data_IF_253543881797
#
_entry.id   IF_253543881797
#
_cell.length_a   1.000
_cell.length_b   1.000
_cell.length_c   1.000
_cell.angle_alpha   90.00
_cell.angle_beta   90.00
_cell.angle_gamma   90.00
#
_symmetry.space_group_name_H-M   'P 1'
#
loop_
_entity.id
_entity.type
_entity.pdbx_description
1 polymer ?
#
# COMPACT_ATOMS: atom_id res chain seq x y z
N UNK A 1 14.79 5.06 1.29
CA UNK A 1 14.19 4.92 -0.74
C UNK A 1 13.38 3.74 -0.39
N UNK A 2 11.65 3.67 -0.84
CA UNK A 2 10.85 2.94 -1.16
C UNK A 2 11.72 1.85 -1.70
N UNK A 3 11.02 0.79 -1.37
CA UNK A 3 11.88 -0.81 -1.91
C UNK A 3 11.00 -1.66 -1.71
N UNK A 4 9.91 -2.42 -2.96
CA UNK A 4 9.74 -3.79 -2.62
C UNK A 4 10.07 -4.37 -1.88
N UNK A 5 9.47 -5.52 -1.07
CA UNK A 5 9.99 -6.29 -0.72
C UNK A 5 11.16 -6.42 0.37
N UNK A 6 11.65 -5.55 0.94
CA UNK A 6 12.53 -4.72 2.05
C UNK A 6 11.58 -4.83 3.41
N UNK A 7 12.59 -6.63 4.12
CA UNK A 7 12.02 -6.43 5.27
C UNK A 7 12.99 -5.38 6.17
N UNK A 8 13.84 -4.33 5.74
CA UNK A 8 14.81 -3.60 6.60
C UNK A 8 14.53 -1.94 6.34
N UNK A 9 13.14 -2.43 6.21
CA UNK A 9 12.82 -0.67 6.04
C UNK A 9 12.23 0.25 7.58
N UNK A 10 13.25 1.48 7.18
CA UNK A 10 13.35 2.31 8.28
C UNK A 10 11.94 2.81 8.66
N UNK A 11 10.91 3.11 8.09
CA UNK A 11 9.84 3.50 8.27
C UNK A 11 9.19 2.62 9.53
N UNK A 12 8.73 4.11 10.29
CA UNK A 12 8.30 3.62 11.50
C UNK A 12 7.01 3.33 11.54
N UNK A 13 6.24 3.65 10.30
CA UNK A 13 4.90 3.83 10.34
C UNK A 13 4.49 3.75 8.57
N UNK A 14 3.46 2.56 8.46
CA UNK A 14 2.55 2.66 7.48
C UNK A 14 2.56 4.21 6.24
N UNK A 15 2.82 4.14 5.04
CA UNK A 15 2.29 5.45 4.37
C UNK A 15 0.96 5.61 4.48
N UNK A 16 0.59 6.69 3.77
CA UNK A 16 -0.78 7.20 3.59
C UNK A 16 -1.32 6.83 1.96
N UNK A 17 -2.37 6.13 0.95
CA UNK A 17 -2.47 6.24 0.03
C UNK A 17 -3.26 7.75 0.30
N UNK A 18 -2.16 8.60 -0.86
CA UNK A 18 -3.16 9.97 -0.91
C UNK A 18 -3.97 10.40 -1.81
N UNK A 19 -3.66 9.22 -3.41
CA UNK A 19 -4.54 9.31 -4.62
C UNK A 19 -3.90 8.45 -5.49
N UNK A 20 -4.92 7.64 -6.43
CA UNK A 20 -4.53 6.50 -7.19
C UNK A 20 -5.74 7.60 -8.68
N UNK A 21 -4.24 6.81 -9.68
CA UNK A 21 -4.66 7.42 -10.87
C UNK A 21 -4.35 6.59 -12.24
N UNK A 22 -5.62 6.31 -12.42
CA UNK A 22 -5.39 4.96 -14.16
C UNK A 22 -5.54 6.33 -15.38
N UNK A 23 -4.52 5.76 -15.59
CA UNK A 23 -4.57 6.03 -17.27
C UNK A 23 -5.09 5.69 -18.64
N UNK A 24 -4.87 6.17 -19.69
CA UNK A 24 -4.66 5.17 -20.78
C UNK A 24 -4.41 4.63 -21.25
N UNK A 25 -3.22 4.18 -21.10
CA UNK A 25 -1.98 3.39 -21.34
C UNK A 25 -1.69 2.19 -20.67
N UNK A 26 -3.22 1.53 -19.56
CA UNK A 26 -2.85 0.20 -18.60
C UNK A 26 -1.86 0.99 -17.72
N UNK A 27 -1.71 1.82 -17.57
CA UNK A 27 -0.86 2.26 -16.46
C UNK A 27 -1.68 2.76 -15.56
N UNK A 28 -0.87 2.22 -13.87
CA UNK A 28 -1.94 2.96 -12.89
C UNK A 28 -1.12 3.49 -12.17
N UNK A 29 -0.98 4.90 -11.19
CA UNK A 29 0.02 5.14 -10.29
C UNK A 29 -0.68 5.62 -9.20
N UNK A 30 0.03 4.99 -8.08
CA UNK A 30 -0.47 5.46 -6.48
C UNK A 30 0.52 6.74 -6.00
N UNK A 31 0.16 7.51 -5.38
CA UNK A 31 0.64 8.43 -4.90
C UNK A 31 0.43 8.13 -3.54
N UNK A 32 1.41 8.20 -3.19
CA UNK A 32 1.47 7.55 -1.17
C UNK A 32 1.73 8.77 -0.33
N UNK A 33 1.68 9.28 0.96
CA UNK A 33 2.50 9.86 0.98
C UNK A 33 3.20 9.35 2.57
N UNK A 34 4.26 9.55 2.62
CA UNK A 34 4.63 8.92 3.96
C UNK A 34 4.56 9.67 5.74
N UNK A 35 4.18 8.67 6.73
CA UNK A 35 3.45 8.95 7.94
C UNK A 35 4.91 10.48 8.65
N UNK A 36 4.11 11.23 9.00
CA UNK A 36 4.73 11.90 10.02
C UNK A 36 3.99 11.69 11.35
N UNK A 37 5.07 11.85 12.39
CA UNK A 37 4.76 11.83 13.77
C UNK A 37 3.88 13.58 14.23
N UNK A 38 2.74 13.50 14.68
CA UNK A 38 2.28 14.83 15.23
C UNK A 38 2.88 15.05 17.42
N UNK A 39 2.07 16.16 17.51
CA UNK A 39 2.52 16.53 18.86
C UNK A 39 1.37 15.48 20.07
N UNK A 40 2.85 14.70 21.24
CA UNK A 40 1.44 14.15 21.51
C UNK A 40 0.45 14.81 22.17
N UNK A 41 -0.71 14.57 22.64
CA UNK A 41 -2.01 14.65 23.43
C UNK A 41 -2.40 15.74 22.64
N UNK A 42 -2.05 16.45 21.16
CA UNK A 42 -2.87 16.95 20.12
C UNK A 42 -4.27 16.35 19.55
N UNK A 43 -5.66 17.60 19.71
CA UNK A 43 -6.48 17.54 19.04
C UNK A 43 -8.05 16.51 20.29
N UNK A 44 -7.16 16.65 21.72
CA UNK A 44 -8.34 15.96 22.65
C UNK A 44 -8.71 17.10 23.30
N UNK A 45 -10.58 16.84 23.43
CA UNK A 45 -11.23 17.32 24.41
C UNK A 45 -11.34 16.02 25.56
N UNK A 46 -11.02 16.47 26.14
CA UNK A 46 -11.05 15.61 27.67
C UNK A 46 -12.26 16.20 28.34
N UNK A 47 -13.49 16.92 28.15
CA UNK A 47 -14.60 17.17 28.86
C UNK A 47 -15.49 16.40 28.23
N UNK A 48 -15.23 15.14 27.10
CA UNK A 48 -16.57 14.44 26.83
C UNK A 48 -16.38 12.81 27.25
N UNK A 49 -15.08 12.47 27.57
CA UNK A 49 -14.97 11.54 28.16
C UNK A 49 -13.55 11.28 29.07
N UNK A 50 -13.27 11.71 29.99
CA UNK A 50 -11.74 11.66 30.94
C UNK A 50 -11.02 10.34 30.85
N UNK A 51 -11.69 9.43 30.59
CA UNK A 51 -10.61 8.01 30.88
C UNK A 51 -10.36 8.36 29.59
N UNK A 52 -10.66 7.97 28.09
CA UNK A 52 -10.20 8.08 26.87
C UNK A 52 -9.48 9.75 26.82
N UNK A 53 -9.28 10.57 27.14
CA UNK A 53 -8.69 11.94 27.44
C UNK A 53 -7.47 11.49 27.76
N UNK A 54 -7.50 10.51 28.82
CA UNK A 54 -6.22 10.19 29.39
C UNK A 54 -5.14 9.49 28.46
N UNK A 55 -6.10 8.19 28.16
CA UNK A 55 -5.75 7.42 27.35
C UNK A 55 -4.71 7.93 25.76
N UNK A 56 -5.34 9.10 25.39
CA UNK A 56 -5.45 9.59 24.29
C UNK A 56 -4.17 10.61 24.48
N UNK A 57 -4.63 11.36 25.40
CA UNK A 57 -2.87 12.27 26.16
C UNK A 57 -1.41 11.77 25.90
N UNK A 58 -1.74 10.34 26.00
CA UNK A 58 -0.51 9.30 25.98
C UNK A 58 0.39 9.00 24.39
N UNK A 59 -1.13 9.33 23.64
CA UNK A 59 -1.13 9.00 22.46
C UNK A 59 -0.07 9.93 21.33
N UNK A 60 0.65 9.66 19.88
CA UNK A 60 1.07 10.56 19.46
C UNK A 60 0.36 10.07 18.33
N UNK A 61 -0.53 10.97 17.60
CA UNK A 61 -1.17 11.00 16.01
C UNK A 61 0.33 10.80 15.03
N UNK A 62 -0.52 10.26 13.83
CA UNK A 62 0.12 10.08 12.46
C UNK A 62 -0.75 10.46 11.84
N UNK A 63 -0.15 11.54 10.77
CA UNK A 63 -0.38 12.46 9.52
C UNK A 63 0.16 12.36 8.53
N UNK A 64 -0.44 11.95 7.25
CA UNK A 64 0.14 12.40 6.06
C UNK A 64 1.05 13.20 5.88
N UNK A 65 2.78 13.57 5.27
CA UNK A 65 3.32 14.00 5.06
C UNK A 65 3.37 14.31 3.77
N UNK A 66 2.61 15.64 3.56
CA UNK A 66 2.62 16.04 2.44
C UNK A 66 4.26 16.55 1.84
N UNK A 67 4.93 16.97 2.01
CA UNK A 67 6.44 17.20 1.48
C UNK A 67 7.37 16.06 1.18
N UNK A 68 6.63 14.97 1.89
CA UNK A 68 7.03 13.75 1.42
C UNK A 68 6.13 12.67 0.87
N UNK A 69 5.69 13.03 -0.10
CA UNK A 69 4.97 12.26 -1.45
C UNK A 69 5.44 11.45 -2.54
N UNK A 70 5.41 10.22 -2.67
CA UNK A 70 6.59 9.59 -3.46
C UNK A 70 5.14 8.76 -4.72
N UNK A 71 5.52 8.59 -6.05
CA UNK A 71 4.65 7.99 -7.07
C UNK A 71 5.27 7.13 -7.35
N UNK A 72 4.23 5.58 -7.18
CA UNK A 72 4.82 4.21 -8.04
C UNK A 72 3.43 3.55 -8.75
N UNK A 73 4.39 4.05 -10.14
CA UNK A 73 3.69 3.54 -11.21
C UNK A 73 3.96 2.46 -11.31
N UNK A 74 2.76 1.49 -12.03
CA UNK A 74 2.76 0.38 -12.35
C UNK A 74 2.39 0.01 -13.67
N UNK A 75 3.30 -0.07 -14.84
CA UNK A 75 3.71 -0.28 -16.11
C UNK A 75 2.46 -1.48 -16.49
N UNK A 76 1.45 -1.27 -17.34
CA UNK A 76 1.07 -2.85 -17.87
C UNK A 76 0.36 -4.24 -16.47
N UNK A 77 0.01 -3.33 -15.33
CA UNK A 77 -0.68 -4.12 -14.69
C UNK A 77 -2.16 -4.97 -15.24
N UNK A 78 -2.45 -6.03 -14.68
CA UNK A 78 -3.34 -6.78 -14.99
C UNK A 78 -4.65 -6.03 -14.09
N UNK A 79 -4.55 -6.36 -12.97
CA UNK A 79 -5.53 -5.37 -11.82
C UNK A 79 -5.04 -4.88 -10.79
N UNK A 80 -5.55 -4.11 -10.05
CA UNK A 80 -5.44 -3.66 -8.73
C UNK A 80 -6.71 -4.26 -7.82
N UNK A 81 -7.28 -4.16 -6.53
CA UNK A 81 -7.80 -3.78 -5.68
C UNK A 81 -7.18 -2.72 -4.53
N UNK A 82 -8.42 -1.72 -4.41
CA UNK A 82 -7.72 -1.52 -2.69
C UNK A 82 -9.49 -1.35 -1.85
N UNK A 83 -8.79 -1.69 -0.72
CA UNK A 83 -9.74 -2.08 0.42
C UNK A 83 -9.70 -0.66 1.25
N UNK A 84 -10.62 -1.31 1.99
CA UNK A 84 -10.28 -0.36 3.55
C UNK A 84 -9.55 -1.45 4.30
N UNK A 85 -8.35 -0.97 5.00
CA UNK A 85 -7.30 -1.40 5.91
C UNK A 85 -8.05 -1.83 6.91
N UNK A 86 -9.01 -1.57 7.67
CA UNK A 86 -9.62 -2.26 8.70
C UNK A 86 -10.57 -3.51 8.92
N UNK A 87 -10.93 -4.03 7.47
CA UNK A 87 -10.96 -5.01 7.15
C UNK A 87 -10.40 -6.25 6.69
N UNK A 88 -8.90 -5.90 6.74
CA UNK A 88 -7.60 -6.90 6.11
C UNK A 88 -7.57 -7.37 7.65
N UNK A 89 -7.17 -9.42 7.13
CA UNK A 89 -7.09 -9.95 7.72
C UNK A 89 -5.79 -10.43 7.91
N UNK A 90 -4.83 -10.99 8.90
CA UNK A 90 -3.43 -11.74 8.16
C UNK A 90 -4.18 -13.05 8.45
N UNK A 91 -3.53 -13.42 6.83
CA UNK A 91 -3.61 -15.11 6.19
C UNK A 91 -2.35 -16.05 6.05
N UNK A 92 -2.49 -16.93 7.11
CA UNK A 92 -0.98 -17.50 7.16
C UNK A 92 -0.42 -18.55 6.34
N UNK A 93 -1.39 -18.50 5.06
CA UNK A 93 -1.80 -19.33 3.86
C UNK A 93 -0.56 -18.35 2.96
N UNK A 94 -0.22 -17.34 2.81
CA UNK A 94 0.21 -16.31 2.43
C UNK A 94 1.43 -15.67 2.56
N UNK A 95 2.92 -15.74 1.76
CA UNK A 95 3.80 -16.22 2.08
C UNK A 95 4.25 -14.73 1.50
N UNK A 96 5.09 -14.15 1.99
CA UNK A 96 5.11 -12.07 1.57
C UNK A 96 6.47 -12.07 2.07
N UNK A 97 7.64 -10.75 1.45
CA UNK A 97 8.55 -9.81 2.14
C UNK A 97 8.31 -8.67 1.65
N UNK A 98 8.96 -7.64 2.55
CA UNK A 98 8.44 -6.61 3.06
C UNK A 98 7.39 -6.09 4.27
N UNK A 99 7.49 -4.93 4.42
CA UNK A 99 6.69 -4.36 5.54
C UNK A 99 5.60 -3.17 5.19
N UNK A 100 5.75 -2.65 4.60
CA UNK A 100 4.24 -2.01 4.24
C UNK A 100 4.58 -1.76 2.71
N UNK A 101 5.63 -1.89 1.92
CA UNK A 101 6.08 -2.46 0.66
C UNK A 101 6.16 -3.94 0.18
N UNK A 102 5.09 -4.77 -0.25
CA UNK A 102 5.13 -5.99 0.01
C UNK A 102 4.82 -6.70 -1.39
N UNK A 103 6.16 -8.12 -1.55
CA UNK A 103 5.81 -8.97 -2.50
C UNK A 103 5.46 -10.06 -2.03
N UNK A 104 4.10 -10.35 -2.67
CA UNK A 104 4.17 -12.20 -2.70
C UNK A 104 4.97 -12.93 -3.29
N UNK A 105 5.24 -14.13 -2.40
CA UNK A 105 5.78 -15.36 -3.21
C UNK A 105 4.31 -16.24 -3.54
N UNK A 106 3.39 -15.86 -2.52
CA UNK A 106 2.51 -16.89 -2.46
C UNK A 106 1.00 -16.20 -1.96
N UNK A 107 -0.02 -16.20 -2.56
CA UNK A 107 -1.56 -15.53 -2.13
C UNK A 107 -2.81 -15.94 -3.11
N UNK A 108 -3.34 -15.65 -2.31
CA UNK A 108 -5.00 -16.05 -2.59
C UNK A 108 -5.03 -15.13 -3.97
N UNK A 109 -4.94 -14.44 -4.05
CA UNK A 109 -5.18 -13.37 -5.35
C UNK A 109 -4.41 -14.17 -6.30
N UNK A 110 -3.09 -14.58 -6.21
CA UNK A 110 -2.27 -15.47 -7.47
C UNK A 110 -2.64 -16.65 -8.19
N UNK A 111 -3.44 -17.33 -6.97
CA UNK A 111 -4.17 -18.61 -6.77
C UNK A 111 -5.39 -18.01 -7.89
N UNK A 112 -6.16 -17.19 -7.68
CA UNK A 112 -7.15 -16.90 -8.24
C UNK A 112 -7.53 -16.11 -9.38
N UNK A 113 -6.13 -15.93 -9.88
CA UNK A 113 -5.35 -15.29 -11.15
C UNK A 113 -6.10 -16.05 -12.64
N UNK A 114 -5.91 -17.29 -12.49
CA UNK A 114 -6.60 -18.15 -13.55
C UNK A 114 -8.23 -18.20 -13.68
N UNK A 115 -8.92 -17.78 -13.09
CA UNK A 115 -10.56 -17.31 -12.70
C UNK A 115 -10.59 -16.24 -13.01
N UNK A 116 -9.87 -15.43 -13.17
CA UNK A 116 -10.58 -13.37 -13.26
C UNK A 116 -9.80 -12.98 -14.72
N UNK A 117 -9.18 -14.01 -14.90
CA UNK A 117 -8.27 -13.45 -16.38
C UNK A 117 -7.78 -14.18 -17.82
N UNK A 118 -8.22 -13.88 -19.07
CA UNK A 118 -7.65 -14.83 -20.37
C UNK A 118 -6.25 -15.23 -19.99
N UNK A 119 -6.03 -16.15 -19.82
CA UNK A 119 -4.53 -16.43 -18.92
C UNK A 119 -3.55 -16.67 -20.21
N UNK A 120 -4.27 -17.45 -20.93
CA UNK A 120 -3.73 -17.73 -22.65
C UNK A 120 -2.99 -16.16 -23.47
N UNK A 121 -4.23 -15.13 -22.91
CA UNK A 121 -3.69 -13.74 -23.48
C UNK A 121 -2.17 -13.30 -22.78
N UNK A 122 -3.01 -13.41 -21.53
CA UNK A 122 -1.75 -12.94 -20.18
C UNK A 122 -0.13 -13.41 -20.59
N UNK A 123 -0.35 -14.49 -21.12
CA UNK A 123 1.28 -15.29 -21.37
C UNK A 123 1.53 -14.61 -22.43
N UNK A 124 0.90 -14.36 -23.23
CA UNK A 124 1.42 -14.16 -24.76
C UNK A 124 1.52 -12.50 -24.79
N UNK A 125 1.66 -12.22 -23.92
CA UNK A 125 1.56 -10.61 -23.90
C UNK A 125 2.60 -10.18 -23.10
N UNK A 126 3.00 -10.70 -21.83
CA UNK A 126 3.71 -11.23 -20.75
C UNK A 126 4.49 -12.56 -20.39
N UNK A 127 5.39 -13.05 -20.92
CA UNK A 127 5.76 -14.00 -20.62
C UNK A 127 6.47 -14.31 -19.14
N UNK A 128 6.71 -13.20 -18.61
CA UNK A 128 7.30 -12.91 -17.22
C UNK A 128 6.11 -13.39 -16.16
N UNK A 129 7.16 -14.11 -15.11
CA UNK A 129 5.77 -14.77 -14.05
C UNK A 129 5.41 -13.51 -13.04
N UNK A 130 4.21 -13.18 -13.46
CA UNK A 130 3.20 -12.06 -12.28
C UNK A 130 3.92 -12.50 -11.19
N UNK A 131 3.74 -11.30 -10.49
CA UNK A 131 3.82 -10.88 -9.33
C UNK A 131 2.71 -10.26 -8.58
N UNK A 132 2.85 -10.29 -7.33
CA UNK A 132 1.52 -9.72 -6.31
C UNK A 132 2.26 -9.21 -5.46
N UNK A 133 1.52 -7.58 -5.65
CA UNK A 133 2.30 -6.22 -4.62
C UNK A 133 1.53 -5.88 -3.96
N UNK A 134 1.83 -5.80 -2.97
CA UNK A 134 0.87 -5.00 -1.57
C UNK A 134 1.64 -3.39 -1.28
N UNK A 135 0.97 -2.55 -1.35
CA UNK A 135 0.50 -1.57 -0.68
C UNK A 135 0.19 -1.14 0.56
N UNK A 136 0.73 -1.59 1.84
CA UNK A 136 0.34 -1.71 2.94
C UNK A 136 -0.29 0.25 3.69
N UNK A 137 -1.22 0.53 3.20
CA UNK A 137 -0.78 2.32 4.19
C UNK A 137 -1.99 2.27 5.26
N UNK A 138 -1.93 3.26 6.09
CA UNK A 138 -2.66 3.66 7.19
C UNK A 138 -4.35 3.83 6.75
N UNK A 139 -4.78 3.97 5.90
CA UNK A 139 -5.94 4.16 5.57
C UNK A 139 -6.52 3.28 4.55
N UNK A 140 -5.78 2.58 3.59
CA UNK A 140 -5.84 1.68 2.83
C UNK A 140 -4.69 0.99 2.56
N UNK A 141 -5.43 -0.67 2.01
CA UNK A 141 -4.65 -1.87 1.50
C UNK A 141 -4.66 -1.80 0.01
N UNK A 142 -3.92 -2.02 -1.17
CA UNK A 142 -3.61 -2.15 -2.32
C UNK A 142 -3.03 -3.27 -2.91
N UNK A 143 -3.68 -3.67 -3.54
CA UNK A 143 -3.24 -5.67 -4.29
C UNK A 143 -2.95 -4.80 -5.53
N UNK A 144 -2.00 -5.36 -5.94
CA UNK A 144 -1.62 -5.38 -7.68
C UNK A 144 -0.76 -6.48 -8.24
N UNK A 145 -1.47 -6.97 -9.22
CA UNK A 145 -0.68 -7.91 -9.98
C UNK A 145 -0.05 -7.21 -11.35
N UNK A 146 1.30 -7.26 -11.25
CA UNK A 146 1.51 -7.21 -12.67
C UNK A 146 3.00 -7.93 -12.81
N UNK A 147 3.77 -7.73 -14.06
CA UNK A 147 4.84 -8.51 -14.22
C UNK A 147 6.04 -7.80 -14.21
N UNK A 148 5.77 -6.34 -14.08
CA UNK A 148 7.17 -5.92 -14.16
C UNK A 148 7.63 -5.38 -12.30
N UNK A 149 8.67 -4.93 -12.13
CA UNK A 149 8.81 -3.86 -11.11
C UNK A 149 7.92 -2.20 -11.01
N UNK A 150 7.40 -1.98 -10.25
CA UNK A 150 7.18 -0.86 -10.08
C UNK A 150 7.93 0.79 -10.17
N UNK A 151 8.49 1.52 -11.07
CA UNK A 151 8.81 2.56 -11.33
C UNK A 151 8.18 3.56 -9.79
N UNK A 152 9.17 3.80 -9.13
CA UNK A 152 9.33 4.57 -7.79
C UNK A 152 10.10 6.46 -8.28
N UNK A 153 9.31 7.04 -8.01
CA UNK A 153 9.35 8.23 -7.66
C UNK A 153 9.27 9.48 -6.75
N UNK A 154 10.00 10.67 -6.69
CA UNK A 154 9.50 11.59 -5.75
C UNK A 154 8.37 12.37 -6.30
N UNK A 155 7.41 12.55 -6.08
CA UNK A 155 5.93 13.76 -6.00
C UNK A 155 5.71 15.02 -5.94
N UNK A 156 5.38 15.63 -6.47
CA UNK A 156 5.54 17.20 -6.31
C UNK A 156 3.78 17.26 -6.49
N UNK A 157 3.52 18.57 -5.85
CA UNK A 157 1.91 18.56 -6.07
C UNK A 157 2.17 20.18 -6.90
#
# INVERSE_FOLDING_TARGET
MIKFGNENDDMNSAPFLFKTIEEMDNEVKFIVALSMKGKQGCGINEEDNPALGKILSECVPIYPDEDNLYEILFDNYIFHITRNESYTSWDNYELRKGKYFIIFEKSRLLDCLPQIVEQEIVEAYNPNSWKHYGIYCQNHIIDIIASEEPKIRKYSL
#
